data_IF_780578570901
#
_entry.id   IF_780578570901
#
_cell.length_a   1.000
_cell.length_b   1.000
_cell.length_c   1.000
_cell.angle_alpha   90.00
_cell.angle_beta   90.00
_cell.angle_gamma   90.00
#
_symmetry.space_group_name_H-M   'P 1'
#
loop_
_entity.id
_entity.type
_entity.pdbx_description
1 polymer ?
#
# COMPACT_ATOMS: atom_id res chain seq x y z
N UNK A 1 -22.59 8.73 10.70
CA UNK A 1 -21.24 9.62 11.20
C UNK A 1 -20.67 8.63 12.07
N UNK A 2 -19.34 8.27 11.71
CA UNK A 2 -18.21 7.45 11.69
C UNK A 2 -17.65 8.67 13.66
N UNK A 3 -17.95 8.10 15.04
CA UNK A 3 -17.45 8.28 15.81
C UNK A 3 -16.12 8.73 15.85
N UNK A 4 -15.43 8.95 16.29
CA UNK A 4 -13.99 9.74 16.10
C UNK A 4 -13.52 8.69 16.83
N UNK A 5 -13.05 7.64 16.80
CA UNK A 5 -12.16 6.44 17.73
C UNK A 5 -10.98 7.39 18.49
N UNK A 6 -11.18 6.95 19.54
CA UNK A 6 -10.51 7.92 20.28
C UNK A 6 -8.58 7.37 20.27
N UNK A 7 -7.38 8.22 19.79
CA UNK A 7 -6.10 8.08 19.98
C UNK A 7 -5.44 7.40 20.76
N UNK A 8 -6.11 7.24 21.97
CA UNK A 8 -5.48 7.31 23.01
C UNK A 8 -5.47 5.65 23.42
N UNK A 9 -4.60 4.53 22.52
CA UNK A 9 -4.11 3.12 22.56
C UNK A 9 -2.37 3.19 22.49
N UNK A 10 -2.08 2.38 22.91
CA UNK A 10 -0.88 1.57 23.45
C UNK A 10 0.04 1.75 22.26
N UNK A 11 -0.40 1.02 21.01
CA UNK A 11 0.11 1.16 19.72
C UNK A 11 0.56 1.99 18.90
N UNK A 12 -0.31 3.03 19.27
CA UNK A 12 -0.83 4.55 18.61
C UNK A 12 1.25 5.31 18.51
N UNK A 13 1.42 5.16 17.19
CA UNK A 13 2.48 6.56 17.41
C UNK A 13 2.58 7.69 16.86
N UNK A 14 2.42 8.56 17.41
CA UNK A 14 2.34 9.83 17.33
C UNK A 14 3.78 10.76 16.84
N UNK A 15 4.72 10.30 16.31
CA UNK A 15 5.83 10.04 15.37
C UNK A 15 6.33 8.69 14.60
N UNK A 16 6.73 9.48 13.51
CA UNK A 16 7.52 8.61 12.72
C UNK A 16 9.08 8.74 13.27
N UNK A 17 9.58 8.07 13.53
CA UNK A 17 11.18 8.09 14.11
C UNK A 17 12.14 7.98 13.48
N UNK A 18 11.91 7.42 12.42
CA UNK A 18 13.01 6.93 11.37
C UNK A 18 11.70 6.43 9.88
N UNK A 19 12.18 6.33 8.81
CA UNK A 19 11.82 6.56 7.49
C UNK A 19 12.80 4.91 7.30
N UNK A 20 12.23 3.58 6.69
CA UNK A 20 12.72 2.63 6.31
C UNK A 20 13.65 3.10 4.95
N UNK A 21 14.64 2.59 4.81
CA UNK A 21 15.62 2.96 3.45
C UNK A 21 15.37 2.75 2.07
N UNK A 22 14.30 1.48 1.86
CA UNK A 22 13.26 0.78 0.93
C UNK A 22 12.32 1.74 0.51
N UNK A 23 11.75 2.28 1.92
CA UNK A 23 11.14 3.35 1.77
C UNK A 23 11.34 4.84 0.73
N UNK A 24 12.44 4.93 1.18
CA UNK A 24 12.89 6.32 0.42
C UNK A 24 13.11 5.89 -1.11
N UNK A 25 13.47 4.58 -1.05
CA UNK A 25 14.13 4.37 -2.63
C UNK A 25 12.09 4.35 -3.04
N UNK A 26 11.25 3.74 -2.82
CA UNK A 26 10.18 4.36 -3.66
C UNK A 26 9.25 5.03 -3.29
N UNK A 27 9.43 6.16 -2.31
CA UNK A 27 8.76 7.02 -1.93
C UNK A 27 10.13 8.71 -2.80
N UNK A 28 10.87 8.28 -3.53
CA UNK A 28 11.94 9.18 -3.58
C UNK A 28 11.28 10.57 -4.67
N UNK A 29 10.32 10.78 -4.95
CA UNK A 29 9.62 11.70 -5.44
C UNK A 29 8.53 12.27 -5.19
N UNK A 30 8.25 11.81 -4.05
CA UNK A 30 7.34 12.70 -2.70
C UNK A 30 8.12 12.26 -1.36
N UNK A 31 8.27 13.79 -0.92
CA UNK A 31 8.39 14.09 0.53
C UNK A 31 7.78 13.22 1.50
N UNK A 32 8.10 12.24 1.89
CA UNK A 32 7.22 11.48 2.83
C UNK A 32 7.41 12.05 4.59
N UNK A 33 9.00 13.17 4.08
CA UNK A 33 9.31 14.09 5.17
C UNK A 33 8.43 15.35 5.39
N UNK A 34 7.45 15.94 4.00
CA UNK A 34 6.65 16.59 3.89
C UNK A 34 5.02 16.77 4.16
N UNK A 35 4.99 14.94 3.92
CA UNK A 35 3.44 14.85 3.87
C UNK A 35 3.04 15.09 5.73
N UNK A 36 1.81 15.96 5.94
CA UNK A 36 1.48 16.31 7.53
C UNK A 36 0.73 15.06 7.55
N UNK A 37 1.51 14.44 8.87
CA UNK A 37 0.45 13.27 9.10
C UNK A 37 -1.22 13.57 9.96
N UNK A 38 -1.54 14.76 9.78
CA UNK A 38 -3.08 14.93 10.45
C UNK A 38 -3.47 14.67 9.04
N UNK A 39 -3.01 14.56 7.39
CA UNK A 39 -4.02 14.69 6.90
C UNK A 39 -4.22 12.72 6.70
N UNK A 40 -2.97 11.90 6.88
CA UNK A 40 -3.29 10.82 6.67
C UNK A 40 -3.98 10.13 7.32
N UNK A 41 -3.75 10.68 8.75
CA UNK A 41 -4.61 10.12 10.10
C UNK A 41 -5.97 10.72 10.48
N UNK A 42 -6.41 11.45 9.71
CA UNK A 42 -7.87 12.30 9.83
C UNK A 42 -8.64 11.52 9.06
N UNK A 43 -8.23 10.52 8.08
CA UNK A 43 -8.93 10.20 6.83
C UNK A 43 -9.30 8.69 6.79
N UNK A 44 -7.88 8.27 7.31
CA UNK A 44 -7.92 6.51 7.72
C UNK A 44 -7.99 5.94 8.98
N UNK A 45 -8.06 6.39 10.23
CA UNK A 45 -8.19 6.36 11.50
C UNK A 45 -9.61 5.63 11.81
N UNK A 46 -9.63 4.55 12.39
CA UNK A 46 -8.59 3.80 13.30
C UNK A 46 -7.52 2.63 13.15
N UNK A 47 -7.38 2.76 12.28
CA UNK A 47 -6.56 1.43 11.57
C UNK A 47 -5.39 1.69 11.87
N UNK A 48 -4.75 0.59 12.46
CA UNK A 48 -3.73 0.39 13.26
C UNK A 48 -2.39 0.21 12.81
N UNK A 49 -2.28 -0.22 11.47
CA UNK A 49 -1.36 -0.60 10.07
C UNK A 49 -1.32 1.17 9.64
N UNK A 50 -2.33 1.96 9.68
CA UNK A 50 -1.96 3.82 9.46
C UNK A 50 -1.80 4.65 11.08
N UNK A 51 -1.69 4.29 12.24
CA UNK A 51 -1.45 4.45 13.08
C UNK A 51 -0.28 4.06 13.96
N UNK A 52 0.81 3.08 12.94
CA UNK A 52 1.96 2.87 13.29
C UNK A 52 3.12 2.42 11.75
N UNK A 53 2.27 3.56 10.98
CA UNK A 53 2.90 3.39 9.70
C UNK A 53 3.63 2.49 8.69
N UNK A 54 3.20 1.12 8.78
CA UNK A 54 2.41 -0.14 8.47
C UNK A 54 3.09 -0.10 7.03
N UNK A 55 2.14 1.61 6.48
CA UNK A 55 2.49 1.58 4.64
C UNK A 55 3.83 1.70 4.34
N UNK A 56 4.83 2.16 5.28
CA UNK A 56 6.51 2.51 5.02
C UNK A 56 7.15 0.75 5.12
N UNK A 57 6.66 -0.01 6.09
CA UNK A 57 7.14 -1.53 5.55
C UNK A 57 6.96 -2.11 4.79
N UNK A 58 8.01 -2.72 3.82
CA UNK A 58 7.65 -3.81 3.02
C UNK A 58 7.81 -4.95 3.02
N UNK A 59 7.27 -5.99 3.58
CA UNK A 59 7.60 -7.05 4.13
C UNK A 59 7.48 -7.97 3.27
N UNK A 60 6.64 -8.20 1.88
CA UNK A 60 6.63 -8.81 0.67
C UNK A 60 8.08 -9.09 0.11
N UNK A 61 8.83 -7.42 0.07
CA UNK A 61 10.53 -7.93 -0.54
C UNK A 61 11.37 -8.14 0.41
N UNK A 62 11.05 -8.62 2.12
CA UNK A 62 12.57 -9.29 2.72
C UNK A 62 12.00 -10.54 2.65
N UNK A 63 11.54 -11.23 2.14
CA UNK A 63 10.91 -13.07 1.85
C UNK A 63 11.54 -13.27 1.12
N UNK A 64 12.61 -14.41 1.36
CA UNK A 64 13.36 -15.07 0.69
C UNK A 64 12.80 -15.74 -0.87
N UNK A 65 11.74 -15.44 -0.90
CA UNK A 65 11.05 -15.93 -2.24
C UNK A 65 10.73 -14.79 -3.10
N UNK A 66 10.82 -13.75 -2.63
CA UNK A 66 10.73 -12.70 -3.66
C UNK A 66 11.20 -12.53 -4.63
N UNK A 67 12.89 -12.74 -5.37
CA UNK A 67 13.19 -13.01 -6.56
C UNK A 67 12.76 -14.03 -7.48
N UNK A 68 12.44 -15.08 -6.89
CA UNK A 68 11.03 -15.71 -7.63
C UNK A 68 10.24 -15.39 -8.10
N UNK A 69 9.36 -14.66 -6.82
CA UNK A 69 7.95 -14.40 -7.05
C UNK A 69 8.26 -13.35 -8.43
N UNK A 70 9.15 -12.36 -8.24
CA UNK A 70 9.98 -11.43 -9.53
C UNK A 70 9.62 -12.13 -11.26
N UNK A 71 10.35 -13.40 -10.88
CA UNK A 71 10.80 -13.58 -12.44
C UNK A 71 9.62 -14.06 -12.82
N UNK A 72 8.62 -14.84 -11.71
CA UNK A 72 7.15 -15.56 -12.72
C UNK A 72 6.26 -14.28 -13.24
N UNK A 73 6.70 -13.27 -12.45
CA UNK A 73 5.49 -12.17 -12.50
C UNK A 73 6.36 -11.63 -14.25
N UNK A 74 7.70 -11.43 -14.64
CA UNK A 74 8.56 -11.10 -15.75
C UNK A 74 8.40 -12.11 -16.73
N UNK A 75 8.07 -13.36 -16.43
CA UNK A 75 7.87 -14.46 -17.47
C UNK A 75 6.18 -14.50 -17.81
N UNK A 76 5.10 -13.49 -17.36
CA UNK A 76 4.13 -13.62 -17.37
C UNK A 76 2.89 -13.46 -16.39
N UNK A 77 3.29 -14.74 -15.31
CA UNK A 77 2.15 -14.78 -14.52
C UNK A 77 1.96 -13.58 -13.85
N UNK A 78 0.28 -13.75 -12.78
CA UNK A 78 -0.15 -12.04 -12.33
C UNK A 78 0.28 -12.62 -10.71
N UNK A 79 0.59 -11.13 -10.45
CA UNK A 79 0.70 -11.25 -9.20
C UNK A 79 -0.57 -10.52 -8.21
N UNK A 80 -1.65 -11.19 -7.12
CA UNK A 80 -2.39 -10.40 -6.23
C UNK A 80 -1.81 -10.15 -4.79
N UNK A 81 -1.99 -8.90 -4.33
CA UNK A 81 -1.79 -8.42 -3.28
C UNK A 81 -3.33 -8.30 -2.64
N UNK A 82 -3.60 -9.36 -1.45
CA UNK A 82 -4.85 -9.26 -0.97
C UNK A 82 -4.89 -7.97 0.45
N UNK A 83 -5.80 -7.63 0.77
CA UNK A 83 -5.58 -6.33 1.96
C UNK A 83 -3.83 -5.23 1.52
N UNK A 84 -4.35 -4.78 0.09
CA UNK A 84 -3.25 -4.40 -0.48
C UNK A 84 -2.54 -2.95 0.59
N UNK A 85 -3.56 -2.56 1.17
CA UNK A 85 -3.62 -1.26 1.50
C UNK A 85 -3.21 0.24 0.42
N UNK A 86 -1.85 0.67 1.10
CA UNK A 86 -1.14 1.97 -0.18
C UNK A 86 -0.76 1.41 -1.18
N UNK A 87 -0.76 -0.07 -1.74
CA UNK A 87 -0.22 -0.88 -2.26
C UNK A 87 1.53 -0.59 -2.70
N UNK A 88 1.99 -0.92 -1.67
CA UNK A 88 3.66 -0.08 -1.77
C UNK A 88 4.05 -1.51 -2.04
N UNK A 89 3.67 -3.04 -1.87
CA UNK A 89 4.51 -4.11 -2.21
C UNK A 89 4.06 -4.32 -4.15
N UNK A 90 3.42 -3.80 -4.23
CA UNK A 90 3.16 -3.71 -6.11
C UNK A 90 4.09 -2.56 -6.36
N UNK A 91 3.89 -1.30 -5.66
CA UNK A 91 5.21 -0.44 -6.23
C UNK A 91 6.73 -0.76 -6.13
N UNK A 92 6.98 -1.57 -4.92
CA UNK A 92 8.09 -2.35 -4.92
C UNK A 92 8.16 -3.27 -6.28
N UNK A 93 7.76 -4.48 -6.77
CA UNK A 93 7.77 -4.95 -7.31
C UNK A 93 7.53 -4.06 -8.88
N UNK A 94 7.11 -3.34 -9.25
CA UNK A 94 6.76 -2.55 -10.20
C UNK A 94 8.39 -1.50 -10.23
N UNK A 95 8.67 -0.79 -9.51
CA UNK A 95 10.22 -0.66 -9.59
C UNK A 95 11.24 -1.70 -9.69
N UNK A 96 11.26 -2.93 -9.14
CA UNK A 96 12.12 -3.69 -9.29
C UNK A 96 11.83 -4.07 -10.80
N UNK A 97 11.02 -4.19 -11.96
CA UNK A 97 10.95 -4.03 -13.00
C UNK A 97 10.37 -5.33 -13.60
N UNK A 98 9.06 -5.58 -12.54
CA UNK A 98 7.61 -6.09 -13.03
C UNK A 98 6.72 -5.62 -13.83
N UNK A 99 6.56 -6.26 -14.68
CA UNK A 99 5.19 -5.72 -15.56
C UNK A 99 4.30 -5.22 -15.10
N UNK A 100 4.03 -3.52 -14.75
CA UNK A 100 2.57 -3.21 -14.08
C UNK A 100 1.94 -3.73 -14.30
N UNK A 101 1.14 -3.87 -15.44
CA UNK A 101 -0.09 -4.75 -16.03
C UNK A 101 -0.36 -5.93 -15.48
N UNK A 102 0.74 -6.51 -14.96
CA UNK A 102 0.46 -8.41 -14.04
C UNK A 102 0.32 -8.22 -12.65
N UNK A 103 0.51 -6.71 -12.21
CA UNK A 103 0.32 -6.26 -10.65
C UNK A 103 -1.35 -6.28 -10.54
N UNK A 104 -1.83 -6.53 -9.42
CA UNK A 104 -3.10 -6.31 -8.94
C UNK A 104 -3.58 -6.41 -7.33
N UNK A 105 -3.86 -5.24 -6.86
CA UNK A 105 -4.10 -4.95 -5.26
C UNK A 105 -5.48 -5.04 -5.03
N UNK A 106 -5.57 -5.69 -4.08
CA UNK A 106 -7.27 -5.33 -3.82
C UNK A 106 -7.39 -4.94 -1.96
N UNK A 107 -8.33 -4.07 -1.99
CA UNK A 107 -8.51 -3.47 -0.69
C UNK A 107 -9.98 -3.26 -0.15
N UNK A 108 -10.34 -3.64 0.96
CA UNK A 108 -11.74 -3.34 1.13
C UNK A 108 -11.99 -1.72 1.66
N UNK A 109 -11.09 -0.86 1.71
CA UNK A 109 -10.93 0.24 1.71
C UNK A 109 -10.93 1.09 0.88
N UNK A 110 -11.59 1.81 0.07
CA UNK A 110 -11.30 2.56 -0.94
C UNK A 110 -10.17 3.60 -0.82
N UNK A 111 -10.80 4.09 0.80
CA UNK A 111 -9.99 5.46 1.23
C UNK A 111 -8.52 5.16 1.39
N UNK A 112 -7.58 3.59 1.25
CA UNK A 112 -6.49 3.19 1.07
C UNK A 112 -5.96 3.87 -0.39
N UNK A 113 -6.96 3.42 -1.26
CA UNK A 113 -6.28 3.34 -2.75
C UNK A 113 -6.33 5.01 -2.98
N UNK A 114 -7.62 5.61 -2.37
CA UNK A 114 -7.27 6.88 -3.22
C UNK A 114 -5.78 7.85 -2.77
N UNK A 115 -5.92 7.71 -0.94
CA UNK A 115 -4.75 8.09 -0.76
C UNK A 115 -3.32 8.18 -1.38
N UNK A 116 -3.05 6.51 -1.66
CA UNK A 116 -2.16 5.91 -1.97
C UNK A 116 -1.94 6.69 -3.30
N UNK A 117 -2.88 7.29 -4.12
CA UNK A 117 -2.58 7.40 -5.69
C UNK A 117 -2.43 9.16 -5.33
N UNK A 118 -2.41 10.01 -4.24
CA UNK A 118 -2.26 10.82 -3.93
C UNK A 118 -1.18 11.22 -3.16
N UNK A 119 -0.75 10.39 -2.46
CA UNK A 119 0.78 10.01 -2.07
C UNK A 119 1.87 9.42 -2.80
N UNK A 120 1.75 8.72 -3.66
CA UNK A 120 2.84 8.21 -4.50
C UNK A 120 2.84 8.92 -5.84
N UNK A 121 1.79 9.76 -6.52
CA UNK A 121 1.51 10.58 -7.37
C UNK A 121 1.51 9.82 -8.87
N UNK A 122 1.43 8.56 -8.92
CA UNK A 122 2.13 7.62 -10.14
C UNK A 122 0.84 7.36 -11.11
N UNK A 123 -0.54 7.71 -10.71
CA UNK A 123 -1.46 7.39 -11.35
C UNK A 123 -1.54 6.93 -12.53
N UNK A 124 -1.34 8.43 -13.17
CA UNK A 124 -0.78 7.61 -15.00
C UNK A 124 0.59 6.82 -15.03
N UNK A 125 1.39 6.79 -14.48
CA UNK A 125 2.55 6.12 -14.54
C UNK A 125 2.68 4.49 -14.26
N UNK A 126 1.97 4.39 -13.10
CA UNK A 126 1.20 3.02 -12.36
C UNK A 126 0.36 2.38 -13.54
N UNK A 127 0.20 1.02 -14.17
CA UNK A 127 -0.19 0.50 -14.72
C UNK A 127 -0.65 -0.70 -14.28
N UNK A 128 -0.91 -0.54 -13.14
CA UNK A 128 -1.45 -1.89 -11.64
C UNK A 128 -2.92 -1.44 -11.74
N UNK A 129 -3.48 -3.01 -11.69
CA UNK A 129 -5.04 -2.52 -11.16
C UNK A 129 -5.17 -2.39 -9.80
N UNK A 130 -6.15 -1.82 -9.08
CA UNK A 130 -6.04 -1.46 -8.27
C UNK A 130 -7.83 -1.78 -7.83
N UNK A 131 -8.60 -2.76 -6.99
CA UNK A 131 -9.93 -3.20 -6.98
C UNK A 131 -10.10 -2.34 -5.44
N UNK A 132 -11.40 -2.28 -5.71
CA UNK A 132 -12.07 -2.11 -4.29
C UNK A 132 -13.10 -3.10 -3.66
N UNK A 133 -12.77 -4.16 -2.92
CA UNK A 133 -14.08 -5.23 -2.61
C UNK A 133 -13.61 -6.17 -1.45
N UNK A 134 -14.51 -6.88 -0.91
CA UNK A 134 -14.20 -7.80 -0.11
C UNK A 134 -13.61 -9.42 -0.96
N UNK A 135 -12.84 -10.11 -1.12
CA UNK A 135 -12.15 -11.17 -1.43
C UNK A 135 -13.07 -12.60 -1.51
N UNK A 136 -13.94 -12.40 -0.11
CA UNK A 136 -14.53 -13.16 0.30
C UNK A 136 -16.11 -13.06 0.24
N UNK A 137 -16.53 -12.17 -0.08
CA UNK A 137 -17.83 -12.12 -0.82
C UNK A 137 -18.23 -12.91 -2.46
N UNK A 138 -19.57 -13.43 -1.88
CA UNK A 138 -19.82 -14.53 -3.12
C UNK A 138 -19.22 -14.02 -4.29
N UNK A 139 -19.55 -12.81 -5.25
CA UNK A 139 -20.02 -12.07 -6.17
C UNK A 139 -18.49 -11.25 -6.59
N UNK A 140 -17.59 -11.16 -5.56
CA UNK A 140 -16.14 -10.55 -5.65
C UNK A 140 -15.45 -10.80 -7.14
N UNK A 141 -15.74 -12.22 -7.45
CA UNK A 141 -15.22 -12.26 -9.27
C UNK A 141 -16.36 -12.06 -9.93
N UNK A 142 -17.40 -11.46 -9.58
CA UNK A 142 -18.81 -12.06 -11.22
C UNK A 142 -18.32 -11.00 -11.74
N UNK A 143 -17.96 -11.32 -13.17
CA UNK A 143 -17.74 -9.88 -14.01
C UNK A 143 -16.98 -8.53 -13.80
#
# INVERSE_FOLDING_TARGET
>A
MVAKASRDVDWYQAALTRVPDVAREIFATTPVSQMSRSQITSTAWPFPCIGIFRFLDFPAYLQPVYPEVLSRIRAGETFLDLACCFGQDIRKLAHAGAPAVNLIGVDTEPRFLDLSSQLFKDKHRLKAHFLTGDVLAEEFLED
#
